data_IF_670330793714
#
_entry.id   IF_670330793714
#
_cell.length_a   1.000
_cell.length_b   1.000
_cell.length_c   1.000
_cell.angle_alpha   90.00
_cell.angle_beta   90.00
_cell.angle_gamma   90.00
#
_symmetry.space_group_name_H-M   'P 1'
#
loop_
_entity.id
_entity.type
_entity.pdbx_description
1 polymer ?
#
# COMPACT_ATOMS: atom_id res chain seq x y z
N UNK A 1 -15.41 16.65 10.34
CA UNK A 1 -14.66 15.44 9.76
C UNK A 1 -13.19 14.93 10.00
N UNK A 2 -12.84 13.90 10.12
CA UNK A 2 -11.60 13.68 10.74
C UNK A 2 -10.96 12.33 10.01
N UNK A 3 -10.08 12.74 9.18
CA UNK A 3 -9.23 11.91 8.75
C UNK A 3 -8.58 10.81 8.85
N UNK A 4 -8.34 9.50 9.24
CA UNK A 4 -8.57 8.26 9.84
C UNK A 4 -7.01 7.47 8.97
N UNK A 5 -5.39 8.30 9.53
CA UNK A 5 -4.23 8.31 8.61
C UNK A 5 -3.92 6.77 9.38
N UNK A 6 -3.64 5.92 9.00
CA UNK A 6 -2.83 4.75 9.51
C UNK A 6 -1.86 5.03 10.87
N UNK A 7 -1.84 4.18 11.79
CA UNK A 7 -0.55 4.44 12.73
C UNK A 7 0.53 4.78 12.17
N UNK A 8 0.97 4.44 11.01
CA UNK A 8 2.46 5.07 10.54
C UNK A 8 2.83 6.05 10.28
N UNK A 9 4.20 6.63 10.71
CA UNK A 9 4.28 7.97 10.65
C UNK A 9 4.51 8.36 8.75
N UNK A 10 4.82 9.45 8.42
CA UNK A 10 4.83 9.81 7.16
C UNK A 10 6.38 9.18 7.09
N UNK A 11 6.90 8.65 5.29
CA UNK A 11 8.04 8.29 5.34
C UNK A 11 8.68 7.07 5.85
N UNK A 12 8.02 5.76 7.00
CA UNK A 12 8.35 5.14 7.60
C UNK A 12 8.74 4.01 6.80
N UNK A 13 8.09 4.07 5.22
CA UNK A 13 8.83 2.73 4.50
C UNK A 13 9.66 2.89 3.69
N UNK A 14 10.51 4.47 4.33
CA UNK A 14 11.46 4.40 3.95
C UNK A 14 12.88 3.59 4.09
N UNK A 15 12.34 3.00 5.75
CA UNK A 15 13.92 1.84 5.91
C UNK A 15 13.50 1.00 5.41
N UNK A 16 12.22 0.54 5.14
CA UNK A 16 12.19 -1.05 4.36
C UNK A 16 12.47 -1.20 2.42
N UNK A 17 12.39 -0.11 2.45
CA UNK A 17 12.43 0.13 0.23
C UNK A 17 14.05 0.54 -0.23
N UNK A 18 14.67 1.19 1.01
CA UNK A 18 16.20 1.63 0.81
C UNK A 18 17.81 0.80 1.45
N UNK A 19 17.10 -0.03 2.30
CA UNK A 19 18.23 -0.75 3.32
C UNK A 19 17.99 -2.01 2.40
N UNK A 20 19.44 -3.04 2.55
CA UNK A 20 19.27 -4.04 2.66
C UNK A 20 18.53 -4.76 3.73
N UNK A 21 17.25 -5.66 3.21
CA UNK A 21 16.58 -6.15 3.80
C UNK A 21 16.81 -7.38 5.05
N UNK A 22 18.19 -7.39 5.18
CA UNK A 22 18.66 -8.01 6.62
C UNK A 22 18.83 -7.30 7.73
N UNK A 23 18.89 -5.71 7.02
CA UNK A 23 19.37 -4.43 7.73
C UNK A 23 18.42 -3.60 8.57
N UNK A 24 17.42 -4.31 8.53
CA UNK A 24 15.67 -3.74 8.52
C UNK A 24 15.33 -4.17 9.94
N UNK A 25 14.36 -3.54 10.69
CA UNK A 25 13.73 -4.19 11.75
C UNK A 25 13.01 -5.57 11.94
N UNK A 26 12.45 -5.51 10.54
CA UNK A 26 11.98 -6.51 9.92
C UNK A 26 12.07 -7.25 8.51
N UNK A 27 13.27 -8.05 8.70
CA UNK A 27 13.74 -8.18 7.06
C UNK A 27 12.97 -8.73 6.36
N UNK A 28 11.56 -9.77 6.64
CA UNK A 28 10.67 -10.13 5.62
C UNK A 28 9.83 -9.11 4.85
N UNK A 29 9.33 -8.15 6.06
CA UNK A 29 8.73 -6.99 5.32
C UNK A 29 9.77 -6.33 4.54
N UNK A 30 10.48 -6.17 4.77
CA UNK A 30 11.49 -5.47 3.74
C UNK A 30 11.79 -6.25 2.67
N UNK A 31 11.92 -7.46 2.61
CA UNK A 31 11.84 -8.23 1.57
C UNK A 31 10.99 -8.51 0.13
N UNK A 32 9.64 -8.45 0.78
CA UNK A 32 8.52 -8.75 0.30
C UNK A 32 8.08 -7.39 -0.32
N UNK A 33 8.30 -6.24 0.62
CA UNK A 33 7.89 -4.70 0.14
C UNK A 33 9.28 -4.68 -1.20
N UNK A 34 10.42 -5.07 -1.29
CA UNK A 34 10.93 -4.88 -2.51
C UNK A 34 10.76 -5.46 -3.62
N UNK A 35 10.09 -7.27 -3.48
CA UNK A 35 9.81 -7.89 -4.48
C UNK A 35 8.72 -7.27 -5.14
N UNK A 36 7.83 -6.97 -4.55
CA UNK A 36 6.52 -6.39 -5.35
C UNK A 36 6.76 -4.90 -6.18
N UNK A 37 7.93 -4.33 -5.54
CA UNK A 37 8.34 -2.95 -6.01
C UNK A 37 9.34 -3.07 -7.69
N UNK A 38 10.41 -4.38 -7.42
CA UNK A 38 11.01 -4.54 -8.57
C UNK A 38 10.39 -5.34 -9.75
N UNK A 39 9.72 -6.56 -8.68
CA UNK A 39 8.60 -6.96 -9.42
C UNK A 39 7.61 -5.97 -11.09
N UNK A 40 7.16 -5.19 -10.00
CA UNK A 40 6.58 -4.16 -11.07
C UNK A 40 7.37 -3.46 -12.17
N UNK A 41 8.94 -3.08 -11.54
CA UNK A 41 9.78 -2.02 -12.41
C UNK A 41 9.95 -3.26 -13.43
N UNK A 42 10.12 -4.57 -13.23
CA UNK A 42 10.72 -5.39 -14.44
C UNK A 42 9.59 -6.22 -15.39
N UNK A 43 8.78 -6.11 -14.99
CA UNK A 43 7.43 -6.55 -15.57
C UNK A 43 6.20 -5.97 -16.04
N UNK A 44 6.18 -4.72 -15.38
CA UNK A 44 4.72 -3.65 -15.24
C UNK A 44 3.54 -4.49 -14.81
N UNK A 45 4.21 -4.92 -13.80
CA UNK A 45 3.01 -6.20 -12.73
C UNK A 45 3.82 -6.34 -11.44
N UNK A 46 3.12 -6.17 -10.35
CA UNK A 46 3.61 -6.35 -8.95
C UNK A 46 3.54 -7.78 -8.79
N UNK A 47 2.84 -8.67 -9.24
CA UNK A 47 2.51 -10.40 -8.93
C UNK A 47 3.74 -10.83 -10.00
N UNK A 48 4.51 -9.85 -10.75
CA UNK A 48 5.21 -11.11 -11.39
C UNK A 48 6.60 -11.68 -10.82
N UNK A 49 6.81 -11.56 -9.59
CA UNK A 49 8.01 -12.00 -8.39
C UNK A 49 7.90 -13.55 -8.13
N UNK A 50 9.23 -13.75 -7.77
CA UNK A 50 9.14 -15.01 -7.62
C UNK A 50 8.75 -15.71 -6.56
N UNK A 51 7.34 -15.16 -5.97
CA UNK A 51 6.41 -15.93 -4.72
C UNK A 51 5.03 -15.51 -5.71
N UNK A 52 4.81 -16.69 -6.16
CA UNK A 52 2.73 -16.63 -6.59
C UNK A 52 2.30 -17.19 -5.94
N UNK A 53 2.68 -17.21 -4.37
CA UNK A 53 1.83 -17.86 -3.44
C UNK A 53 1.31 -17.04 -2.07
N UNK A 54 2.01 -16.08 -2.00
CA UNK A 54 1.13 -14.69 -0.44
C UNK A 54 0.96 -13.59 -1.07
N UNK A 55 0.09 -13.34 -1.41
CA UNK A 55 -0.76 -12.18 -1.77
C UNK A 55 -0.79 -11.40 -3.24
N UNK A 56 -1.25 -12.68 -4.21
CA UNK A 56 -1.42 -11.74 -5.33
C UNK A 56 -2.73 -10.07 -5.07
N UNK A 57 -1.76 -9.68 -5.52
CA UNK A 57 -2.35 -8.13 -5.86
C UNK A 57 -3.32 -7.96 -7.00
N UNK A 58 -4.64 -8.30 -6.50
CA UNK A 58 -5.55 -8.75 -7.53
C UNK A 58 -6.38 -7.70 -7.84
N UNK A 59 -6.36 -7.26 -9.40
CA UNK A 59 -7.43 -6.33 -10.33
C UNK A 59 -8.64 -6.45 -9.75
N UNK A 60 -9.56 -5.71 -8.18
CA UNK A 60 -10.66 -6.04 -7.81
C UNK A 60 -11.44 -4.82 -8.91
N UNK A 61 -12.57 -5.09 -8.80
CA UNK A 61 -13.92 -4.48 -9.59
C UNK A 61 -14.24 -3.19 -8.55
N UNK A 62 -13.34 -3.03 -7.52
CA UNK A 62 -13.64 -1.85 -6.80
C UNK A 62 -12.47 -1.49 -6.05
N UNK A 63 -12.20 0.11 -5.62
CA UNK A 63 -10.93 0.07 -5.05
C UNK A 63 -10.36 -0.45 -4.12
N UNK A 64 -9.39 -1.50 -3.43
CA UNK A 64 -8.79 -2.33 -2.99
C UNK A 64 -7.00 -2.11 -2.70
N UNK A 65 -6.67 -2.66 -1.34
CA UNK A 65 -5.21 -1.85 -0.81
C UNK A 65 -4.60 -3.22 -0.86
N UNK A 66 -2.97 -3.33 -0.90
CA UNK A 66 -2.76 -4.67 -0.65
C UNK A 66 -2.08 -4.20 0.61
N UNK A 67 -2.16 -4.32 1.55
CA UNK A 67 -1.94 -4.27 3.17
C UNK A 67 -1.01 -5.54 3.15
N UNK A 68 0.41 -4.94 3.60
CA UNK A 68 1.49 -5.35 4.00
C UNK A 68 2.12 -5.50 5.47
N UNK A 69 2.11 -6.92 5.85
CA UNK A 69 2.01 -6.56 7.81
C UNK A 69 2.90 -7.55 8.03
N UNK A 70 4.24 -7.67 7.99
CA UNK A 70 5.49 -8.44 8.70
C UNK A 70 5.42 -9.53 7.61
N UNK A 71 5.18 -10.71 7.72
CA UNK A 71 5.08 -12.27 7.21
C UNK A 71 3.68 -12.58 6.63
N UNK A 72 2.48 -11.45 6.82
CA UNK A 72 1.31 -11.02 6.19
C UNK A 72 1.28 -10.66 5.32
N UNK A 73 0.33 -10.86 3.65
CA UNK A 73 0.33 -9.85 3.23
C UNK A 73 -1.23 -10.30 2.12
N UNK A 74 -2.32 -9.44 2.59
CA UNK A 74 -3.56 -9.25 2.83
C UNK A 74 -4.58 -8.58 1.28
N UNK A 75 -5.52 -9.00 0.56
CA UNK A 75 -5.81 -7.47 -0.17
C UNK A 75 -7.18 -7.10 0.57
N UNK A 76 -7.28 -5.97 0.75
CA UNK A 76 -8.15 -5.10 1.08
C UNK A 76 -9.22 -4.01 1.17
N UNK A 77 -10.59 -3.66 1.10
CA UNK A 77 -11.59 -2.99 0.82
C UNK A 77 -10.78 -1.62 0.90
N UNK A 78 -10.41 -0.69 0.17
CA UNK A 78 -9.80 0.58 0.51
C UNK A 78 -10.86 1.15 1.38
N UNK A 79 -10.34 1.26 2.68
CA UNK A 79 -10.89 1.99 3.46
C UNK A 79 -10.97 3.68 2.93
N UNK A 80 -10.15 4.22 2.61
CA UNK A 80 -10.09 5.60 2.23
C UNK A 80 -11.02 5.86 0.82
N UNK A 81 -11.59 4.98 0.69
CA UNK A 81 -13.50 4.93 -0.57
C UNK A 81 -14.22 5.65 -0.31
N UNK A 82 -14.67 5.04 1.16
CA UNK A 82 -15.47 5.37 2.28
C UNK A 82 -15.73 7.32 1.95
N UNK A 83 -17.20 7.98 2.27
CA UNK A 83 -17.50 9.27 1.66
C UNK A 83 -16.54 10.29 2.26
N UNK A 84 -15.52 9.85 3.36
CA UNK A 84 -15.22 10.19 4.18
C UNK A 84 -13.55 11.12 3.22
N UNK A 85 -13.73 10.59 2.22
CA UNK A 85 -12.22 10.99 1.42
C UNK A 85 -12.97 11.84 0.21
N UNK A 86 -14.51 11.76 0.17
CA UNK A 86 -15.00 12.32 -0.80
C UNK A 86 -15.14 14.48 -1.18
N UNK A 87 -14.74 14.44 -0.19
CA UNK A 87 -13.98 15.66 0.00
C UNK A 87 -12.80 15.95 -0.84
N UNK A 88 -12.22 15.38 -1.07
CA UNK A 88 -11.04 15.39 -2.06
C UNK A 88 -11.61 15.18 -3.41
N UNK A 89 -12.64 14.52 -3.72
CA UNK A 89 -12.79 13.78 -4.66
C UNK A 89 -13.67 14.84 -5.84
N UNK A 90 -14.06 15.92 -5.31
CA UNK A 90 -14.52 17.05 -6.58
C UNK A 90 -15.38 17.73 -5.76
N UNK A 91 -16.11 17.60 -4.58
CA UNK A 91 -16.80 18.54 -4.23
C UNK A 91 -16.34 19.95 -3.13
N UNK A 92 -15.89 20.79 -3.70
CA UNK A 92 -15.41 22.00 -3.89
C UNK A 92 -16.67 22.60 -3.40
N UNK A 93 -16.80 22.53 -1.59
CA UNK A 93 -17.68 23.52 -1.25
C UNK A 93 -17.65 25.40 -1.89
N UNK A 94 -18.39 25.72 -2.32
CA UNK A 94 -18.58 26.50 -2.81
C UNK A 94 -18.74 27.81 -1.55
N UNK A 95 -17.52 27.73 -0.97
CA UNK A 95 -17.53 29.12 -0.05
C UNK A 95 -18.27 30.73 -0.36
N UNK A 96 -19.30 30.65 -0.27
CA UNK A 96 -20.31 31.79 -0.40
C UNK A 96 -20.06 32.97 0.83
N UNK A 97 -19.33 33.82 0.88
CA UNK A 97 -19.69 34.58 2.05
C UNK A 97 -20.73 35.33 2.14
#
# INVERSE_FOLDING_TARGET
MMFKAGTQIHGASAAFLNSPAPQTQDPELAAKMQDYWISFVKTMGPNGGKNNSSGVQRNETSFSVLEVYGSDVSVKADEDTDGRCGFLLGHSENITN
#
